data_IF_322835297349
#
_entry.id   IF_322835297349
#
_cell.length_a   1.000
_cell.length_b   1.000
_cell.length_c   1.000
_cell.angle_alpha   90.00
_cell.angle_beta   90.00
_cell.angle_gamma   90.00
#
_symmetry.space_group_name_H-M   'P 1'
#
loop_
_entity.id
_entity.type
_entity.pdbx_description
1 polymer ?
#
# COMPACT_ATOMS: atom_id res chain seq x y z
N UNK A 1 -43.73 -8.65 11.67
CA UNK A 1 -42.70 -7.98 11.43
C UNK A 1 -42.90 -6.95 10.05
N UNK A 2 -43.47 -5.62 10.50
CA UNK A 2 -43.89 -4.97 9.35
C UNK A 2 -42.41 -4.21 8.55
N UNK A 3 -42.41 -4.80 7.27
CA UNK A 3 -41.03 -4.23 6.49
C UNK A 3 -41.58 -2.74 5.96
N UNK A 4 -40.66 -2.02 6.84
CA UNK A 4 -40.92 -0.50 6.54
C UNK A 4 -40.14 -0.56 4.79
N UNK A 5 -40.84 0.43 3.60
CA UNK A 5 -40.78 0.42 2.61
C UNK A 5 -39.40 0.58 2.25
N UNK A 6 -38.32 0.04 1.80
CA UNK A 6 -37.19 0.79 1.58
C UNK A 6 -37.35 2.50 1.03
N UNK A 7 -36.41 3.65 1.55
CA UNK A 7 -36.55 4.45 1.47
C UNK A 7 -35.91 4.82 -0.18
N UNK A 8 -36.62 5.08 -1.50
CA UNK A 8 -36.31 5.61 -2.60
C UNK A 8 -34.96 6.56 -2.56
N UNK A 9 -34.13 6.01 -3.34
CA UNK A 9 -32.55 6.74 -3.77
C UNK A 9 -32.63 8.52 -4.21
N UNK A 10 -32.45 9.57 -3.63
CA UNK A 10 -32.42 10.61 -4.36
C UNK A 10 -32.51 11.12 -5.64
N UNK A 11 -31.67 10.00 -6.09
CA UNK A 11 -31.48 10.32 -7.55
C UNK A 11 -32.94 9.97 -8.59
N UNK A 12 -33.23 8.49 -7.83
CA UNK A 12 -34.24 7.95 -8.55
C UNK A 12 -35.68 9.06 -8.70
N UNK A 13 -35.96 9.67 -7.30
CA UNK A 13 -37.10 10.67 -6.89
C UNK A 13 -36.79 11.44 -7.83
N UNK A 14 -35.38 12.23 -8.44
CA UNK A 14 -35.23 13.20 -9.21
C UNK A 14 -35.95 12.89 -10.86
N UNK A 15 -35.18 11.23 -11.26
CA UNK A 15 -35.36 11.28 -12.44
C UNK A 15 -37.35 11.07 -12.72
N UNK A 16 -37.72 10.38 -11.73
CA UNK A 16 -39.03 10.47 -11.85
C UNK A 16 -40.09 12.08 -11.42
N UNK A 17 -39.36 12.99 -11.40
CA UNK A 17 -39.70 14.16 -11.16
C UNK A 17 -39.34 14.86 -12.74
N UNK A 18 -38.13 14.39 -12.96
CA UNK A 18 -37.93 15.05 -14.35
C UNK A 18 -38.78 13.95 -15.69
N UNK A 19 -39.11 13.21 -15.39
CA UNK A 19 -39.96 12.17 -16.36
C UNK A 19 -41.89 12.68 -16.55
N UNK A 20 -42.18 13.09 -15.19
CA UNK A 20 -43.05 13.30 -14.64
C UNK A 20 -43.44 15.08 -15.46
N UNK A 21 -42.58 15.78 -15.29
CA UNK A 21 -42.47 17.36 -15.53
C UNK A 21 -42.11 17.22 -17.04
N UNK A 22 -41.77 16.03 -17.44
CA UNK A 22 -41.32 16.17 -19.16
C UNK A 22 -42.42 15.79 -19.82
N UNK A 23 -43.08 14.76 -18.91
CA UNK A 23 -44.73 14.45 -19.88
C UNK A 23 -45.87 15.55 -19.90
N UNK A 24 -45.51 15.87 -18.63
CA UNK A 24 -46.78 17.45 -18.82
C UNK A 24 -46.73 18.48 -19.16
N UNK A 25 -45.45 18.41 -19.41
CA UNK A 25 -44.96 19.42 -20.59
C UNK A 25 -45.49 19.01 -21.87
N UNK A 26 -45.22 18.06 -22.52
CA UNK A 26 -45.51 17.70 -23.56
C UNK A 26 -46.83 17.46 -23.67
N UNK A 27 -47.44 16.79 -22.48
CA UNK A 27 -48.93 16.59 -22.80
C UNK A 27 -50.07 18.00 -22.91
N UNK A 28 -49.29 19.07 -22.31
CA UNK A 28 -49.59 20.81 -22.38
C UNK A 28 -49.33 21.63 -23.73
N UNK A 29 -48.51 20.81 -24.49
CA UNK A 29 -48.04 21.55 -26.30
C UNK A 29 -48.54 20.55 -26.49
N UNK A 30 -49.73 19.72 -26.34
CA UNK A 30 -50.77 19.05 -27.85
C UNK A 30 -49.49 17.67 -28.21
N UNK A 31 -48.09 17.69 -27.23
CA UNK A 31 -47.63 16.68 -28.42
C UNK A 31 -47.41 15.11 -28.03
N UNK A 32 -48.35 14.42 -28.78
CA UNK A 32 -48.55 12.95 -28.57
C UNK A 32 -47.67 12.11 -29.60
N UNK A 33 -47.91 10.61 -28.86
CA UNK A 33 -46.81 9.98 -29.85
C UNK A 33 -48.03 9.29 -31.39
N UNK A 34 -49.25 9.52 -31.26
CA UNK A 34 -50.03 8.86 -32.23
C UNK A 34 -51.39 9.89 -32.42
N UNK A 35 -51.76 10.32 -33.45
CA UNK A 35 -52.77 11.04 -33.72
C UNK A 35 -54.54 10.37 -33.20
N UNK A 36 -55.04 11.01 -33.24
CA UNK A 36 -56.51 10.77 -32.17
C UNK A 36 -57.22 9.39 -33.36
N UNK A 37 -57.20 9.49 -34.75
CA UNK A 37 -57.78 9.26 -35.61
C UNK A 37 -57.25 7.20 -35.84
N UNK A 38 -55.62 7.06 -35.43
CA UNK A 38 -55.47 6.00 -35.37
C UNK A 38 -55.90 4.90 -34.59
N UNK A 39 -56.41 3.63 -35.51
CA UNK A 39 -57.68 2.72 -35.17
C UNK A 39 -56.56 1.91 -33.90
N UNK A 40 -55.32 2.24 -33.62
CA UNK A 40 -55.31 1.44 -32.25
C UNK A 40 -55.78 2.46 -30.80
N UNK A 41 -55.81 3.84 -31.01
CA UNK A 41 -56.26 4.71 -30.33
C UNK A 41 -57.97 4.27 -29.43
N UNK A 42 -57.93 3.62 -28.63
CA UNK A 42 -59.30 3.17 -27.87
C UNK A 42 -60.09 4.48 -26.56
N UNK A 43 -59.11 5.08 -26.15
CA UNK A 43 -59.31 6.03 -24.99
C UNK A 43 -58.86 7.03 -25.57
N UNK A 44 -59.65 8.01 -26.20
CA UNK A 44 -59.58 9.39 -27.17
C UNK A 44 -59.07 10.72 -26.36
N UNK A 45 -59.61 10.99 -25.07
CA UNK A 45 -59.32 11.75 -24.34
C UNK A 45 -58.00 12.43 -24.08
N UNK A 46 -57.68 13.65 -24.05
CA UNK A 46 -56.38 13.69 -23.82
C UNK A 46 -55.49 13.40 -22.45
N UNK A 47 -56.74 13.03 -21.30
CA UNK A 47 -56.42 12.82 -19.59
C UNK A 47 -56.19 11.94 -20.06
N UNK A 48 -56.25 10.65 -20.54
CA UNK A 48 -56.02 9.43 -20.58
C UNK A 48 -54.81 9.00 -20.44
N UNK A 49 -53.77 9.57 -21.05
CA UNK A 49 -52.34 10.01 -21.12
C UNK A 49 -51.47 10.10 -19.75
N UNK A 50 -52.33 11.01 -18.85
CA UNK A 50 -51.70 11.01 -17.47
C UNK A 50 -51.69 9.95 -16.83
N UNK A 51 -52.78 8.86 -16.70
CA UNK A 51 -52.57 7.59 -15.94
C UNK A 51 -50.93 6.69 -16.11
N UNK A 52 -50.96 6.53 -17.15
CA UNK A 52 -49.77 5.97 -17.43
C UNK A 52 -48.47 6.68 -17.34
N UNK A 53 -48.71 7.39 -17.46
CA UNK A 53 -47.44 8.85 -17.24
C UNK A 53 -47.13 8.97 -15.68
N UNK A 54 -48.13 8.86 -14.58
CA UNK A 54 -47.72 9.31 -13.29
C UNK A 54 -47.33 7.55 -12.19
N UNK A 55 -48.32 6.69 -13.16
CA UNK A 55 -47.93 5.40 -12.61
C UNK A 55 -46.51 5.16 -13.06
N UNK A 56 -45.84 4.92 -14.48
CA UNK A 56 -44.61 5.29 -14.64
C UNK A 56 -43.88 5.87 -13.71
N UNK A 57 -43.79 7.17 -13.46
CA UNK A 57 -43.06 7.54 -12.89
C UNK A 57 -43.07 7.61 -10.97
N UNK A 58 -44.32 6.79 -10.77
CA UNK A 58 -44.29 6.10 -9.48
C UNK A 58 -43.51 5.17 -9.85
N UNK A 59 -43.29 4.36 -10.65
CA UNK A 59 -42.21 3.21 -10.82
C UNK A 59 -40.68 3.48 -10.67
N UNK A 60 -40.79 4.32 -11.46
CA UNK A 60 -39.45 5.11 -10.91
C UNK A 60 -38.52 5.04 -9.61
N UNK A 61 -39.74 5.82 -9.11
CA UNK A 61 -38.86 5.97 -7.56
C UNK A 61 -38.88 4.97 -7.31
N UNK A 62 -39.13 3.41 -7.08
CA UNK A 62 -39.09 2.08 -6.67
C UNK A 62 -38.12 1.26 -7.42
N UNK A 63 -37.55 1.73 -8.69
CA UNK A 63 -36.92 0.48 -9.44
C UNK A 63 -35.47 0.05 -9.26
N UNK A 64 -35.19 0.69 -7.98
CA UNK A 64 -33.72 -0.02 -7.12
C UNK A 64 -34.15 -0.92 -5.67
N UNK A 65 -35.46 -0.45 -5.33
CA UNK A 65 -36.26 -1.25 -4.19
C UNK A 65 -36.98 -2.40 -4.47
N UNK A 66 -37.95 -2.22 -4.94
CA UNK A 66 -38.74 -3.63 -6.34
C UNK A 66 -38.71 -2.98 -7.48
N UNK A 67 -37.80 -3.73 -8.23
CA UNK A 67 -37.24 -3.80 -9.44
C UNK A 67 -38.53 -4.65 -10.76
N UNK A 68 -38.48 -5.81 -9.82
CA UNK A 68 -38.94 -6.82 -10.52
C UNK A 68 -41.17 -6.34 -10.86
N UNK A 69 -41.87 -5.71 -9.56
CA UNK A 69 -42.88 -4.95 -9.49
C UNK A 69 -42.99 -3.78 -10.17
N UNK A 70 -41.52 -2.91 -10.11
CA UNK A 70 -41.55 -1.43 -11.01
C UNK A 70 -41.50 -2.11 -12.78
N UNK A 71 -41.12 -2.92 -12.70
CA UNK A 71 -40.99 -3.68 -14.70
C UNK A 71 -42.86 -4.22 -14.67
N UNK A 72 -43.64 -5.08 -13.48
CA UNK A 72 -44.55 -5.67 -13.87
C UNK A 72 -45.78 -4.60 -14.38
N UNK A 73 -45.53 -3.35 -13.25
CA UNK A 73 -46.57 -2.43 -13.03
C UNK A 73 -46.11 -1.75 -14.50
N UNK A 74 -44.86 -0.73 -14.74
CA UNK A 74 -44.52 -0.37 -15.71
C UNK A 74 -44.86 -1.14 -16.93
N UNK A 75 -45.01 -2.41 -17.35
CA UNK A 75 -45.71 -2.93 -18.36
C UNK A 75 -46.47 -2.45 -18.89
N UNK A 76 -47.60 -2.83 -17.68
CA UNK A 76 -48.86 -2.40 -17.57
C UNK A 76 -49.35 -0.88 -18.02
N UNK A 77 -48.66 -0.38 -17.40
CA UNK A 77 -48.96 1.32 -17.66
C UNK A 77 -48.65 1.49 -19.08
N UNK A 78 -47.65 0.93 -19.48
CA UNK A 78 -46.88 1.22 -21.10
C UNK A 78 -48.27 0.28 -22.06
N UNK A 79 -48.86 -1.19 -21.54
CA UNK A 79 -50.01 -1.43 -22.57
C UNK A 79 -51.31 -0.53 -22.14
N UNK A 80 -51.31 0.29 -21.01
CA UNK A 80 -52.45 1.36 -21.23
C UNK A 80 -52.33 2.57 -22.09
N UNK A 81 -50.66 3.06 -22.14
CA UNK A 81 -50.10 4.04 -22.71
C UNK A 81 -50.12 4.08 -24.46
N UNK A 82 -50.25 2.41 -24.90
CA UNK A 82 -50.90 2.39 -26.52
C UNK A 82 -51.67 2.28 -26.63
N UNK A 83 -52.76 2.10 -26.15
CA UNK A 83 -54.25 2.62 -26.29
C UNK A 83 -54.80 4.05 -26.00
N UNK A 84 -53.76 5.20 -25.32
CA UNK A 84 -54.28 6.30 -25.51
C UNK A 84 -53.72 6.54 -26.99
N UNK A 85 -53.42 8.14 -26.78
CA UNK A 85 -52.05 9.07 -27.69
C UNK A 85 -51.13 8.68 -27.36
N UNK A 86 -50.81 8.57 -26.31
CA UNK A 86 -49.18 7.53 -25.93
C UNK A 86 -48.59 8.81 -25.58
N UNK A 87 -47.72 8.63 -24.66
CA UNK A 87 -46.63 9.50 -24.39
C UNK A 87 -45.20 9.52 -24.54
N UNK A 88 -44.16 9.88 -25.07
CA UNK A 88 -42.84 9.95 -25.45
C UNK A 88 -42.46 9.09 -23.93
N UNK A 89 -42.74 10.24 -22.93
CA UNK A 89 -41.61 10.22 -21.46
C UNK A 89 -42.52 8.66 -20.75
N UNK A 90 -43.44 8.41 -20.85
CA UNK A 90 -43.68 7.24 -20.55
C UNK A 90 -42.74 6.19 -20.83
N UNK A 91 -42.58 5.61 -22.36
CA UNK A 91 -41.51 5.02 -23.05
C UNK A 91 -40.67 5.29 -22.71
N UNK A 92 -39.84 6.32 -22.63
CA UNK A 92 -38.53 6.46 -21.77
C UNK A 92 -38.42 6.17 -20.52
N UNK A 93 -39.34 6.47 -19.70
CA UNK A 93 -39.07 6.01 -18.37
C UNK A 93 -39.34 4.42 -18.20
N UNK A 94 -40.13 3.96 -19.12
CA UNK A 94 -40.28 1.96 -19.02
C UNK A 94 -38.96 1.29 -19.47
N UNK A 95 -38.30 2.42 -20.74
CA UNK A 95 -37.16 1.46 -21.02
C UNK A 95 -35.88 1.82 -20.01
N UNK A 96 -36.01 2.99 -19.01
CA UNK A 96 -34.81 2.76 -17.85
C UNK A 96 -35.54 2.00 -16.44
N UNK A 97 -37.04 1.55 -16.51
CA UNK A 97 -37.48 0.14 -15.90
C UNK A 97 -36.97 -0.90 -16.22
N UNK A 98 -36.84 -1.24 -17.52
CA UNK A 98 -36.17 -2.34 -17.79
C UNK A 98 -34.85 -2.74 -17.66
N UNK A 99 -34.21 -1.53 -17.73
CA UNK A 99 -32.31 -1.68 -17.68
C UNK A 99 -32.46 -1.52 -16.12
N UNK A 100 -33.47 -0.80 -15.24
CA UNK A 100 -32.84 -1.36 -13.79
C UNK A 100 -33.35 -2.65 -12.86
N UNK A 101 -34.34 -3.05 -13.77
CA UNK A 101 -34.97 -4.29 -13.38
C UNK A 101 -33.91 -5.62 -14.12
N UNK A 102 -32.90 -5.66 -15.09
CA UNK A 102 -31.53 -6.67 -14.76
C UNK A 102 -30.67 -5.77 -13.96
N UNK A 103 -30.18 -4.89 -14.07
CA UNK A 103 -29.22 -3.76 -13.17
C UNK A 103 -29.36 -4.43 -11.57
N UNK A 104 -30.31 -3.94 -10.53
CA UNK A 104 -31.06 -4.31 -9.48
C UNK A 104 -31.62 -5.42 -9.50
N UNK A 105 -32.06 -6.04 -10.37
CA UNK A 105 -33.07 -7.35 -10.00
C UNK A 105 -32.19 -8.58 -9.55
N UNK A 106 -33.01 -9.43 -9.40
CA UNK A 106 -32.13 -10.97 -8.81
C UNK A 106 -31.69 -11.53 -10.34
N UNK A 107 -30.78 -12.13 -9.97
CA UNK A 107 -29.63 -13.01 -10.73
C UNK A 107 -30.81 -13.69 -11.99
N UNK A 108 -31.42 -14.19 -11.46
CA UNK A 108 -32.91 -14.61 -12.36
C UNK A 108 -33.65 -13.66 -13.40
N UNK A 109 -33.72 -12.62 -13.14
CA UNK A 109 -34.50 -11.54 -13.49
C UNK A 109 -33.07 -11.34 -14.54
N UNK A 110 -32.01 -11.04 -14.25
CA UNK A 110 -30.81 -10.45 -15.10
C UNK A 110 -30.95 -11.26 -16.49
N UNK A 111 -30.96 -12.38 -15.98
CA UNK A 111 -30.93 -13.71 -17.18
C UNK A 111 -32.22 -14.04 -17.94
N UNK A 112 -32.61 -13.70 -17.65
CA UNK A 112 -34.48 -14.15 -18.28
C UNK A 112 -34.79 -12.53 -18.89
N UNK A 113 -35.07 -11.60 -18.38
CA UNK A 113 -35.48 -10.38 -19.15
C UNK A 113 -35.12 -9.73 -20.70
N UNK A 114 -33.55 -9.90 -20.69
CA UNK A 114 -33.01 -10.12 -22.00
C UNK A 114 -33.47 -10.75 -23.36
N UNK A 115 -33.45 -12.34 -22.84
CA UNK A 115 -33.88 -13.02 -23.73
C UNK A 115 -35.30 -13.28 -23.55
N UNK A 116 -36.41 -12.53 -22.89
CA UNK A 116 -37.81 -11.94 -23.29
C UNK A 116 -38.44 -10.91 -24.34
N UNK A 117 -36.96 -9.94 -23.60
CA UNK A 117 -36.55 -8.60 -24.69
C UNK A 117 -36.53 -9.04 -26.43
N UNK A 118 -35.80 -9.95 -26.39
CA UNK A 118 -35.40 -10.47 -27.10
C UNK A 118 -36.20 -10.99 -28.16
N UNK A 119 -36.45 -12.02 -27.72
CA UNK A 119 -37.66 -13.13 -28.65
C UNK A 119 -38.94 -12.24 -28.93
N UNK A 120 -39.49 -11.08 -28.19
CA UNK A 120 -40.27 -10.42 -27.80
C UNK A 120 -40.47 -9.63 -29.45
N UNK A 121 -38.70 -8.68 -29.24
CA UNK A 121 -38.46 -8.12 -30.80
C UNK A 121 -38.38 -9.23 -31.94
N UNK A 122 -37.66 -10.24 -31.86
CA UNK A 122 -37.96 -10.96 -32.85
C UNK A 122 -39.46 -11.64 -33.32
N UNK A 123 -40.28 -11.79 -32.40
CA UNK A 123 -41.82 -11.73 -32.97
C UNK A 123 -42.50 -10.84 -33.35
N UNK A 124 -41.89 -9.40 -32.76
CA UNK A 124 -42.54 -7.85 -33.30
C UNK A 124 -41.74 -7.63 -34.99
N UNK A 125 -40.78 -8.21 -34.81
CA UNK A 125 -40.58 -7.96 -36.38
C UNK A 125 -41.02 -9.46 -37.43
N UNK A 126 -41.46 -10.43 -36.37
CA UNK A 126 -41.38 -11.86 -37.93
C UNK A 126 -42.94 -11.29 -37.97
N UNK A 127 -44.09 -11.57 -37.15
CA UNK A 127 -45.13 -11.37 -37.04
C UNK A 127 -46.01 -10.28 -37.83
N UNK A 128 -46.03 -8.88 -37.84
CA UNK A 128 -46.39 -8.15 -38.50
C UNK A 128 -45.64 -8.35 -39.94
N UNK A 129 -45.07 -8.51 -40.02
CA UNK A 129 -44.18 -8.71 -41.67
C UNK A 129 -45.10 -9.94 -42.05
N UNK A 130 -45.19 -11.08 -41.75
CA UNK A 130 -46.01 -11.93 -42.01
C UNK A 130 -47.02 -11.94 -42.34
N UNK A 131 -48.02 -11.01 -41.72
CA UNK A 131 -49.14 -10.72 -41.83
C UNK A 131 -49.37 -9.61 -42.29
N UNK A 132 -48.63 -8.54 -42.41
CA UNK A 132 -49.05 -7.14 -43.71
C UNK A 132 -48.17 -6.88 -44.79
N UNK A 133 -47.11 -7.95 -44.61
CA UNK A 133 -46.48 -8.03 -45.99
C UNK A 133 -45.88 -6.88 -46.33
N UNK A 134 -46.06 -5.91 -45.33
CA UNK A 134 -45.31 -4.33 -45.77
C UNK A 134 -44.18 -4.34 -45.31
N UNK A 135 -42.68 -3.77 -45.82
CA UNK A 135 -41.90 -3.35 -45.19
C UNK A 135 -41.56 -2.00 -43.95
N UNK A 136 -42.77 -1.42 -43.94
CA UNK A 136 -43.28 -0.91 -42.65
C UNK A 136 -43.36 -1.63 -41.58
N UNK A 137 -43.58 -2.80 -41.50
CA UNK A 137 -43.62 -3.87 -40.42
C UNK A 137 -42.52 -3.89 -40.28
N UNK A 138 -41.46 -3.46 -40.23
CA UNK A 138 -39.86 -3.94 -39.67
C UNK A 138 -39.88 -2.43 -38.78
N UNK A 139 -40.26 -1.84 -38.81
CA UNK A 139 -40.35 -0.42 -37.39
C UNK A 139 -40.67 -1.22 -36.26
N UNK A 140 -42.19 -1.78 -36.23
CA UNK A 140 -42.43 -2.57 -35.24
C UNK A 140 -41.51 -3.51 -34.25
N UNK A 141 -40.81 -3.95 -35.22
CA UNK A 141 -39.62 -4.70 -34.36
C UNK A 141 -38.40 -3.49 -33.62
N UNK A 142 -38.10 -2.72 -35.12
CA UNK A 142 -36.98 -1.74 -34.55
C UNK A 142 -37.47 -1.17 -33.13
N UNK A 143 -38.78 -0.93 -32.95
CA UNK A 143 -39.70 -0.02 -31.69
C UNK A 143 -39.26 -0.80 -30.84
N UNK A 144 -40.25 -1.95 -30.44
CA UNK A 144 -39.55 -3.05 -29.59
C UNK A 144 -38.80 -3.18 -29.31
N UNK A 145 -37.41 -3.66 -29.75
CA UNK A 145 -35.76 -3.68 -29.79
C UNK A 145 -35.73 -2.62 -28.80
N UNK A 146 -35.39 -1.59 -29.24
CA UNK A 146 -35.09 0.31 -28.48
C UNK A 146 -35.26 0.25 -27.65
N UNK A 147 -37.18 -0.05 -27.44
CA UNK A 147 -37.48 0.03 -25.96
C UNK A 147 -37.53 -1.16 -25.04
N UNK A 148 -37.65 -2.43 -25.17
CA UNK A 148 -37.14 -3.21 -24.37
C UNK A 148 -35.92 -4.13 -24.45
N UNK A 149 -35.17 -4.34 -25.61
CA UNK A 149 -34.00 -5.52 -25.89
C UNK A 149 -32.22 -4.50 -25.76
N UNK A 150 -32.59 -3.26 -26.37
CA UNK A 150 -31.47 -2.09 -25.83
C UNK A 150 -30.81 -2.05 -24.40
N UNK A 151 -32.09 -1.75 -23.55
CA UNK A 151 -32.35 -1.34 -22.12
C UNK A 151 -31.66 -2.92 -21.16
N UNK A 152 -32.19 -3.58 -21.48
CA UNK A 152 -32.20 -5.17 -21.16
C UNK A 152 -30.48 -5.63 -21.63
N UNK A 153 -29.93 -5.69 -22.84
CA UNK A 153 -28.84 -5.71 -22.95
C UNK A 153 -27.81 -4.81 -22.46
N UNK A 154 -28.18 -3.46 -22.33
CA UNK A 154 -26.94 -2.73 -21.56
C UNK A 154 -27.34 -3.19 -20.32
N UNK A 155 -28.17 -2.87 -19.54
CA UNK A 155 -28.16 -3.98 -18.06
C UNK A 155 -27.67 -5.04 -18.06
N UNK A 156 -27.09 -5.70 -19.08
CA UNK A 156 -26.44 -7.01 -18.84
C UNK A 156 -25.33 -6.25 -18.88
N UNK A 157 -24.65 -5.86 -19.58
CA UNK A 157 -23.62 -5.26 -19.81
C UNK A 157 -22.91 -5.33 -18.56
N UNK A 158 -23.48 -3.73 -18.24
CA UNK A 158 -23.20 -2.91 -16.95
C UNK A 158 -23.03 -3.55 -16.01
N UNK A 159 -24.13 -4.63 -15.53
CA UNK A 159 -24.02 -5.86 -14.46
C UNK A 159 -22.79 -6.09 -14.28
N UNK A 160 -22.82 -7.13 -15.62
CA UNK A 160 -21.23 -7.64 -15.88
C UNK A 160 -20.36 -7.46 -15.71
N UNK A 161 -20.16 -6.20 -16.09
CA UNK A 161 -18.46 -5.83 -15.94
C UNK A 161 -18.40 -4.84 -14.52
N UNK A 162 -19.94 -4.97 -13.66
CA UNK A 162 -19.33 -4.73 -12.11
C UNK A 162 -19.13 -5.75 -11.49
N UNK A 163 -19.63 -6.45 -11.57
CA UNK A 163 -19.53 -7.99 -11.04
C UNK A 163 -18.31 -8.61 -11.36
N UNK A 164 -17.62 -8.20 -12.47
CA UNK A 164 -16.13 -8.53 -12.93
C UNK A 164 -15.53 -8.08 -12.09
N UNK A 165 -15.01 -6.49 -12.24
CA UNK A 165 -14.96 -5.87 -11.60
C UNK A 165 -14.48 -6.01 -9.66
N UNK A 166 -15.76 -6.44 -9.52
CA UNK A 166 -15.51 -6.69 -7.65
C UNK A 166 -15.11 -8.05 -7.64
N UNK A 167 -15.01 -9.06 -8.72
CA UNK A 167 -14.30 -10.07 -8.55
C UNK A 167 -12.70 -9.97 -8.70
N UNK A 168 -12.56 -9.27 -9.74
CA UNK A 168 -10.98 -8.95 -9.55
C UNK A 168 -10.63 -8.24 -8.51
N UNK A 169 -11.19 -7.30 -8.30
CA UNK A 169 -10.95 -6.80 -6.74
C UNK A 169 -10.85 -7.57 -5.57
N UNK A 170 -11.50 -8.63 -5.58
CA UNK A 170 -11.36 -9.61 -4.25
C UNK A 170 -10.74 -10.41 -4.50
N UNK A 171 -9.99 -11.14 -5.79
CA UNK A 171 -8.83 -11.24 -5.72
C UNK A 171 -7.47 -10.75 -6.04
N UNK A 172 -7.08 -9.52 -6.38
CA UNK A 172 -6.29 -8.77 -5.82
C UNK A 172 -6.22 -8.69 -4.45
N UNK A 173 -7.18 -8.66 -3.84
CA UNK A 173 -7.04 -8.36 -1.84
C UNK A 173 -6.59 -9.95 -1.44
N UNK A 174 -6.50 -11.29 -2.16
CA UNK A 174 -6.62 -12.07 -1.98
C UNK A 174 -5.30 -12.47 -2.07
N UNK A 175 -4.50 -12.07 -3.38
CA UNK A 175 -3.20 -12.48 -3.99
C UNK A 175 -2.15 -11.59 -2.68
N UNK A 176 -2.60 -10.67 -2.25
CA UNK A 176 -1.79 -9.40 -1.58
C UNK A 176 -2.00 -10.01 -0.50
N UNK A 177 -3.06 -10.60 0.12
CA UNK A 177 -2.50 -11.15 1.65
C UNK A 177 -1.62 -12.53 1.45
N UNK A 178 -2.01 -13.20 0.73
CA UNK A 178 -1.09 -14.57 0.17
C UNK A 178 0.10 -14.11 -0.20
N UNK A 179 0.57 -13.37 -0.71
CA UNK A 179 2.33 -12.68 -1.24
C UNK A 179 2.72 -12.32 0.63
N UNK A 180 2.13 -11.55 1.35
CA UNK A 180 2.11 -11.23 2.58
C UNK A 180 2.80 -12.12 3.37
N UNK A 181 2.07 -13.25 3.71
CA UNK A 181 2.24 -14.47 3.78
C UNK A 181 2.73 -15.48 3.81
N UNK A 182 3.18 -15.54 2.66
CA UNK A 182 4.32 -16.13 2.30
C UNK A 182 5.96 -15.43 2.44
N UNK A 183 5.76 -14.08 2.24
CA UNK A 183 6.86 -13.17 2.85
C UNK A 183 7.23 -13.64 4.27
N UNK A 184 6.05 -13.56 5.05
CA UNK A 184 6.37 -13.59 6.54
C UNK A 184 7.07 -15.15 7.10
N UNK A 185 6.36 -16.39 6.22
CA UNK A 185 6.54 -17.10 5.92
C UNK A 185 8.07 -17.40 5.71
N UNK A 186 8.61 -16.73 4.87
CA UNK A 186 10.16 -16.95 4.35
C UNK A 186 10.94 -16.31 5.23
N UNK A 187 10.75 -15.12 6.35
CA UNK A 187 11.13 -14.75 6.82
C UNK A 187 11.56 -15.99 8.70
N UNK A 188 10.40 -16.47 8.75
CA UNK A 188 10.52 -17.25 10.11
C UNK A 188 11.33 -18.36 9.45
N UNK A 189 11.13 -18.98 8.41
CA UNK A 189 11.81 -20.01 7.54
C UNK A 189 13.62 -19.77 7.39
N UNK A 190 13.80 -18.53 7.19
CA UNK A 190 14.86 -18.32 7.41
C UNK A 190 15.86 -18.06 8.50
N UNK A 191 15.19 -17.23 9.85
CA UNK A 191 15.22 -17.33 11.27
C UNK A 191 15.64 -19.21 11.65
N UNK A 192 15.08 -19.60 10.98
CA UNK A 192 14.91 -21.31 11.88
C UNK A 192 16.45 -21.82 11.02
N UNK A 193 16.68 -21.77 9.68
CA UNK A 193 17.86 -22.00 9.35
C UNK A 193 18.98 -21.46 9.96
N UNK A 194 19.09 -20.02 10.11
CA UNK A 194 20.29 -19.14 10.57
C UNK A 194 20.28 -19.81 12.58
N UNK A 195 19.34 -19.95 12.72
CA UNK A 195 19.35 -20.96 14.18
C UNK A 195 20.28 -21.89 14.65
N UNK A 196 19.50 -23.05 13.39
CA UNK A 196 20.52 -24.36 13.21
C UNK A 196 21.76 -24.36 12.69
N UNK A 197 22.02 -23.07 12.07
CA UNK A 197 23.69 -22.86 11.49
C UNK A 197 24.04 -22.63 12.94
N UNK A 198 23.95 -21.89 13.33
CA UNK A 198 24.61 -21.29 14.79
C UNK A 198 24.47 -22.56 15.55
N UNK A 199 23.52 -23.24 16.11
CA UNK A 199 23.38 -24.35 16.93
C UNK A 199 24.77 -25.56 16.43
N UNK A 200 24.96 -25.71 15.25
CA UNK A 200 26.06 -26.62 14.35
C UNK A 200 27.20 -25.78 14.98
N UNK A 201 27.16 -24.39 14.89
CA UNK A 201 28.49 -23.82 14.62
C UNK A 201 29.12 -24.05 16.46
N UNK A 202 28.16 -23.60 16.95
CA UNK A 202 28.26 -23.92 18.91
C UNK A 202 29.01 -24.98 18.86
N UNK A 203 28.16 -26.04 18.40
CA UNK A 203 28.33 -27.43 19.06
C UNK A 203 29.76 -28.17 18.05
N UNK A 204 30.08 -27.93 17.19
CA UNK A 204 31.58 -27.73 16.44
C UNK A 204 32.70 -27.35 17.32
N UNK A 205 32.60 -25.98 17.65
CA UNK A 205 33.80 -25.49 18.97
C UNK A 205 33.66 -26.22 20.14
N UNK A 206 32.72 -26.27 20.82
CA UNK A 206 33.09 -26.90 21.75
C UNK A 206 33.16 -27.94 21.94
N UNK A 207 32.80 -28.94 20.79
CA UNK A 207 33.45 -30.59 20.65
C UNK A 207 35.08 -30.42 20.41
N UNK A 208 35.22 -29.16 19.92
CA UNK A 208 36.82 -29.13 19.55
C UNK A 208 37.20 -29.11 20.96
N UNK A 209 37.14 -28.06 21.42
CA UNK A 209 37.42 -27.26 22.70
C UNK A 209 37.62 -28.74 23.95
N UNK A 210 36.54 -29.73 23.88
CA UNK A 210 35.95 -30.74 24.89
C UNK A 210 37.18 -31.84 24.29
N UNK A 211 37.53 -32.15 23.29
CA UNK A 211 38.71 -33.21 22.71
C UNK A 211 39.90 -32.62 23.17
N UNK A 212 40.54 -31.25 22.79
CA UNK A 212 41.57 -30.62 23.08
C UNK A 212 41.87 -30.84 24.75
N UNK A 213 40.90 -29.81 25.60
CA UNK A 213 40.88 -30.44 27.03
C UNK A 213 41.29 -31.64 27.60
N UNK A 214 40.60 -32.83 26.78
CA UNK A 214 40.82 -33.99 27.43
C UNK A 214 42.07 -34.59 27.28
N UNK A 215 42.72 -34.14 26.12
CA UNK A 215 43.98 -34.40 25.32
C UNK A 215 44.86 -33.91 26.69
N UNK A 216 45.19 -32.41 26.93
CA UNK A 216 45.39 -31.77 27.68
C UNK A 216 45.74 -32.51 29.12
N UNK A 217 44.56 -32.48 29.45
CA UNK A 217 44.38 -33.53 30.71
C UNK A 217 44.99 -34.79 31.04
N UNK A 218 45.34 -35.71 30.07
CA UNK A 218 45.21 -37.19 29.74
C UNK A 218 47.01 -37.20 29.45
N UNK A 219 47.94 -36.61 29.05
CA UNK A 219 49.28 -36.52 28.47
C UNK A 219 49.68 -35.68 29.78
N UNK A 220 50.95 -35.83 30.20
CA UNK A 220 52.02 -35.69 31.04
C UNK A 220 52.89 -35.04 30.42
N UNK A 221 52.75 -34.55 29.97
CA UNK A 221 53.72 -33.70 28.93
C UNK A 221 53.46 -32.43 28.75
N UNK A 222 54.18 -30.96 29.57
CA UNK A 222 54.37 -29.70 29.60
C UNK A 222 54.08 -29.16 28.00
N UNK A 223 54.61 -29.92 26.98
CA UNK A 223 54.84 -29.47 25.98
C UNK A 223 53.35 -29.48 24.90
N UNK A 224 53.05 -30.74 25.10
CA UNK A 224 52.07 -31.12 24.79
C UNK A 224 50.78 -30.64 25.04
N UNK A 225 50.95 -30.11 26.73
CA UNK A 225 49.77 -29.57 27.18
C UNK A 225 49.52 -28.27 26.62
N UNK A 226 50.89 -27.11 26.21
CA UNK A 226 50.92 -25.82 26.00
C UNK A 226 50.36 -25.79 24.95
N UNK A 227 50.42 -26.60 23.87
CA UNK A 227 49.72 -26.51 22.29
C UNK A 227 48.35 -26.97 22.71
N UNK A 228 48.07 -27.74 23.69
CA UNK A 228 46.29 -28.46 23.44
C UNK A 228 46.01 -26.92 23.63
N UNK A 229 46.26 -26.02 24.78
CA UNK A 229 45.68 -24.93 25.57
C UNK A 229 45.94 -23.98 24.29
N UNK A 230 46.89 -23.65 23.48
CA UNK A 230 46.65 -22.81 22.12
C UNK A 230 45.74 -22.95 21.48
N UNK A 231 45.69 -24.18 20.88
CA UNK A 231 44.66 -24.68 20.20
C UNK A 231 43.12 -24.47 20.67
N UNK A 232 42.98 -24.74 22.05
CA UNK A 232 41.73 -24.39 22.49
C UNK A 232 41.51 -22.93 22.71
N UNK A 233 42.44 -21.97 23.20
CA UNK A 233 41.83 -20.78 22.81
C UNK A 233 41.89 -20.07 21.28
N UNK A 234 42.17 -20.51 20.36
CA UNK A 234 42.17 -20.22 18.85
C UNK A 234 41.09 -20.39 18.55
N UNK A 235 40.17 -21.47 18.87
CA UNK A 235 39.27 -22.20 18.46
C UNK A 235 38.25 -21.15 19.43
N UNK A 236 38.15 -21.12 20.54
CA UNK A 236 37.42 -20.09 21.47
C UNK A 236 37.77 -18.65 20.95
N UNK A 237 38.00 -17.99 20.13
CA UNK A 237 38.17 -16.89 19.91
C UNK A 237 37.85 -16.68 18.52
N UNK A 238 37.87 -17.67 17.43
CA UNK A 238 37.60 -17.70 16.02
C UNK A 238 35.85 -18.40 16.57
N UNK A 239 35.48 -19.15 17.55
CA UNK A 239 34.07 -19.33 17.54
C UNK A 239 33.64 -17.90 17.77
N UNK A 240 33.91 -17.24 18.60
CA UNK A 240 33.75 -15.71 19.60
C UNK A 240 32.90 -14.94 18.41
N UNK A 241 33.89 -15.17 17.35
CA UNK A 241 34.36 -13.81 16.29
C UNK A 241 33.25 -14.06 15.45
N UNK A 242 32.73 -15.57 15.04
CA UNK A 242 31.51 -16.23 13.76
C UNK A 242 30.37 -15.94 14.80
N UNK A 243 30.51 -16.35 15.47
CA UNK A 243 29.06 -16.28 16.31
C UNK A 243 28.90 -14.50 16.25
N UNK A 244 29.03 -13.75 16.81
CA UNK A 244 29.24 -12.34 16.75
C UNK A 244 29.01 -11.93 15.27
N UNK A 245 29.46 -12.28 14.25
CA UNK A 245 29.31 -11.83 12.78
C UNK A 245 27.76 -12.23 12.06
N UNK A 246 27.31 -13.94 12.75
CA UNK A 246 25.71 -14.20 12.59
C UNK A 246 25.27 -13.26 13.38
N UNK A 247 25.37 -13.10 14.77
CA UNK A 247 23.92 -12.44 15.37
C UNK A 247 24.08 -11.32 14.92
N UNK A 248 25.35 -10.13 14.77
CA UNK A 248 25.25 -9.45 13.66
C UNK A 248 24.12 -8.83 12.43
N UNK A 249 24.27 -10.55 11.65
CA UNK A 249 23.43 -10.12 11.01
C UNK A 249 21.85 -10.70 10.92
N UNK A 250 21.56 -11.53 12.22
CA UNK A 250 20.45 -11.38 12.79
C UNK A 250 19.66 -10.42 13.30
N UNK A 251 20.82 -9.44 13.67
CA UNK A 251 20.01 -8.01 14.09
C UNK A 251 19.35 -6.90 13.28
N UNK A 252 20.36 -7.26 12.23
CA UNK A 252 20.16 -6.07 11.11
C UNK A 252 19.28 -6.52 10.59
N UNK A 253 18.62 -7.70 10.43
CA UNK A 253 17.44 -8.66 9.49
C UNK A 253 15.89 -8.40 10.33
N UNK A 254 16.62 -7.89 11.37
CA UNK A 254 15.14 -7.66 12.67
C UNK A 254 14.99 -6.34 12.92
N UNK A 255 15.53 -5.61 12.86
CA UNK A 255 15.38 -4.01 12.73
C UNK A 255 14.61 -3.49 12.11
N UNK A 256 13.41 -4.33 11.39
CA UNK A 256 12.35 -3.74 10.64
C UNK A 256 11.26 -3.48 11.48
N UNK A 257 11.03 -3.85 12.70
CA UNK A 257 9.79 -3.56 13.46
C UNK A 257 10.22 -2.51 14.69
N UNK A 258 10.11 -1.21 14.00
CA UNK A 258 9.61 -0.14 15.36
C UNK A 258 10.89 1.27 14.97
N UNK A 259 9.88 2.30 14.18
CA UNK A 259 11.16 3.61 13.80
C UNK A 259 10.90 3.94 15.48
N UNK A 260 11.77 3.14 15.91
CA UNK A 260 12.43 3.72 16.86
C UNK A 260 13.12 4.99 16.54
N UNK A 261 13.03 6.49 16.98
CA UNK A 261 13.32 7.52 16.28
C UNK A 261 14.44 7.76 15.66
N UNK A 262 15.37 7.58 14.26
CA UNK A 262 16.35 7.26 13.70
C UNK A 262 17.09 8.24 14.77
N UNK A 263 18.23 7.80 15.28
CA UNK A 263 19.00 8.70 16.35
C UNK A 263 19.63 10.47 15.35
N UNK A 264 19.05 10.90 16.22
CA UNK A 264 19.17 12.44 15.57
C UNK A 264 20.21 13.32 16.31
N UNK A 265 21.23 14.28 15.72
CA UNK A 265 21.79 14.86 16.49
C UNK A 265 21.68 15.44 18.01
N UNK A 266 20.16 15.47 17.80
CA UNK A 266 19.73 15.71 19.43
C UNK A 266 20.00 14.80 20.46
N UNK A 267 20.08 13.83 20.09
CA UNK A 267 20.84 12.64 20.82
C UNK A 267 22.66 12.48 21.04
N UNK A 268 22.83 13.78 20.85
CA UNK A 268 24.79 13.70 20.76
C UNK A 268 24.66 14.06 22.18
N UNK A 269 24.08 14.65 23.18
CA UNK A 269 24.39 15.10 24.20
C UNK A 269 24.47 14.15 25.37
N UNK A 270 23.56 13.32 24.85
CA UNK A 270 23.01 11.70 25.74
C UNK A 270 24.44 10.62 25.08
N UNK A 271 24.78 10.93 24.22
CA UNK A 271 26.25 9.91 23.36
C UNK A 271 27.52 10.19 24.61
N UNK A 272 27.54 12.13 24.67
CA UNK A 272 28.60 12.18 25.14
C UNK A 272 28.69 11.94 26.61
N UNK A 273 27.54 12.10 27.48
CA UNK A 273 27.24 11.66 28.58
C UNK A 273 27.90 10.08 28.82
N UNK A 274 27.12 9.63 28.13
CA UNK A 274 27.45 8.50 27.74
C UNK A 274 28.78 7.60 28.01
N UNK A 275 29.98 8.62 27.21
CA UNK A 275 31.35 8.21 26.92
C UNK A 275 31.72 9.25 28.26
N UNK A 276 31.18 9.95 28.99
CA UNK A 276 31.84 10.48 29.98
C UNK A 276 31.68 9.56 31.14
N UNK A 277 30.59 8.96 31.05
CA UNK A 277 30.12 8.06 32.64
C UNK A 277 31.25 6.60 32.16
N UNK A 278 31.81 6.35 30.94
CA UNK A 278 32.74 5.38 30.94
C UNK A 278 33.87 5.71 30.84
N UNK A 279 34.52 6.76 31.36
CA UNK A 279 35.87 7.02 32.08
C UNK A 279 36.43 8.61 30.80
N UNK A 280 35.75 8.74 29.75
CA UNK A 280 36.09 9.84 29.27
C UNK A 280 36.49 11.38 29.19
N UNK A 281 37.32 12.08 29.11
CA UNK A 281 37.02 13.35 29.69
C UNK A 281 36.52 14.25 28.25
N UNK A 282 35.35 14.45 27.96
CA UNK A 282 34.73 14.79 26.70
C UNK A 282 34.72 16.02 26.66
N UNK A 283 34.93 16.83 25.93
CA UNK A 283 34.19 18.23 25.51
C UNK A 283 33.33 18.36 24.27
N UNK A 284 32.21 18.70 23.93
CA UNK A 284 31.14 18.82 23.17
C UNK A 284 31.27 20.46 22.75
N UNK A 285 31.60 20.52 21.37
CA UNK A 285 31.00 22.16 20.71
C UNK A 285 30.52 21.69 19.84
N UNK A 286 29.09 22.59 20.04
CA UNK A 286 28.07 21.72 18.62
C UNK A 286 27.64 23.17 18.09
N UNK A 287 27.95 23.73 17.10
CA UNK A 287 27.07 25.04 16.41
C UNK A 287 26.71 24.84 15.27
N UNK A 288 25.11 24.57 14.99
CA UNK A 288 24.17 23.96 13.60
C UNK A 288 22.83 24.25 14.25
N UNK A 289 22.41 24.42 12.89
CA UNK A 289 21.17 25.61 12.84
C UNK A 289 20.01 24.50 13.08
N UNK A 290 20.00 23.05 13.60
CA UNK A 290 18.72 22.19 14.15
C UNK A 290 18.04 21.63 12.76
N UNK A 291 17.91 22.17 11.59
CA UNK A 291 17.56 21.81 10.52
C UNK A 291 18.45 20.70 9.56
N UNK A 292 19.23 19.80 10.07
CA UNK A 292 19.85 19.59 9.16
C UNK A 292 18.81 18.12 8.48
N UNK A 293 19.32 17.92 7.41
CA UNK A 293 18.55 16.50 6.44
C UNK A 293 18.94 15.28 7.38
N UNK A 294 17.75 14.71 7.36
CA UNK A 294 17.87 13.25 8.33
C UNK A 294 19.26 12.31 7.86
N UNK A 295 19.62 11.82 6.52
CA UNK A 295 20.57 11.22 6.53
C UNK A 295 21.75 11.93 7.10
N UNK A 296 22.15 13.35 6.88
CA UNK A 296 23.46 14.10 7.18
C UNK A 296 23.57 13.91 9.39
N UNK A 297 21.94 14.07 9.65
CA UNK A 297 22.29 13.84 11.25
C UNK A 297 22.80 12.67 10.91
N UNK A 298 22.02 11.76 10.30
CA UNK A 298 22.17 10.37 11.06
C UNK A 298 23.53 9.92 10.95
N UNK A 299 24.77 10.32 9.55
CA UNK A 299 26.12 9.79 9.37
C UNK A 299 26.57 10.71 10.82
N UNK A 300 26.46 12.12 11.08
CA UNK A 300 27.38 12.80 11.77
C UNK A 300 27.27 12.07 13.71
N UNK A 301 25.83 11.61 13.52
CA UNK A 301 25.95 10.85 14.87
C UNK A 301 26.54 9.55 14.90
N UNK A 302 26.26 8.87 13.75
CA UNK A 302 27.74 7.95 13.73
C UNK A 302 28.78 7.94 13.92
N UNK A 303 29.61 9.36 12.85
CA UNK A 303 30.86 9.10 12.86
C UNK A 303 31.13 9.89 14.46
N UNK A 304 30.43 10.30 14.90
CA UNK A 304 30.46 10.69 16.75
C UNK A 304 30.75 9.54 17.56
N UNK A 305 29.65 8.80 17.47
CA UNK A 305 29.76 7.52 17.62
C UNK A 305 31.03 6.43 18.08
N UNK A 306 31.22 6.44 16.43
CA UNK A 306 32.34 5.23 16.28
C UNK A 306 34.05 6.01 16.95
N UNK A 307 34.01 7.27 16.63
CA UNK A 307 34.83 7.74 16.89
C UNK A 307 35.18 7.95 18.75
N UNK A 308 34.10 8.27 19.23
CA UNK A 308 34.47 8.43 21.10
C UNK A 308 34.32 6.66 21.09
N UNK A 309 33.71 5.32 20.43
CA UNK A 309 33.90 4.02 20.69
C UNK A 309 35.55 4.08 20.55
N UNK A 310 36.02 4.16 19.29
CA UNK A 310 37.52 4.09 19.60
C UNK A 310 38.28 4.64 20.04
N UNK A 311 38.08 6.20 20.67
CA UNK A 311 38.67 6.88 21.56
C UNK A 311 38.50 6.01 23.40
N UNK A 312 37.35 5.20 23.44
CA UNK A 312 37.45 4.53 24.98
C UNK A 312 38.29 3.42 24.64
N UNK A 313 38.54 2.77 23.42
CA UNK A 313 39.35 1.24 22.88
C UNK A 313 40.76 1.96 23.07
N UNK A 314 41.50 3.38 22.21
CA UNK A 314 42.56 3.27 21.83
C UNK A 314 43.12 4.57 22.31
N UNK A 315 42.20 5.74 23.23
CA UNK A 315 42.88 6.89 23.58
C UNK A 315 43.52 7.08 24.44
N UNK A 316 44.56 8.02 24.89
CA UNK A 316 45.84 7.93 26.13
C UNK A 316 45.05 8.93 27.18
N UNK A 317 45.03 8.91 27.83
CA UNK A 317 44.50 9.58 29.07
C UNK A 317 44.58 11.04 28.45
N UNK A 318 43.66 12.23 28.32
CA UNK A 318 43.03 13.26 28.36
C UNK A 318 42.01 13.58 28.21
N UNK A 319 42.09 14.89 27.34
CA UNK A 319 40.46 15.39 26.77
C UNK A 319 40.31 14.98 25.55
N UNK A 320 38.89 14.66 25.10
CA UNK A 320 39.02 14.33 23.87
C UNK A 320 37.51 15.46 23.38
N UNK A 321 37.96 15.80 22.14
CA UNK A 321 36.88 16.65 21.97
C UNK A 321 35.97 16.40 20.57
N UNK A 322 35.05 16.76 20.67
CA UNK A 322 33.90 16.83 19.54
C UNK A 322 33.34 18.36 19.01
N UNK A 323 33.56 18.31 17.84
CA UNK A 323 32.95 19.50 17.54
C UNK A 323 32.33 19.52 16.17
N UNK A 324 31.38 19.79 16.42
CA UNK A 324 30.66 19.99 14.69
C UNK A 324 30.14 21.93 14.81
N UNK A 325 30.34 21.87 13.34
CA UNK A 325 30.17 23.51 12.64
C UNK A 325 29.48 22.89 11.26
N UNK A 326 28.49 23.93 11.41
CA UNK A 326 27.45 23.74 10.07
C UNK A 326 27.94 25.38 9.59
N UNK A 327 28.60 25.22 8.70
CA UNK A 327 28.79 26.69 7.99
C UNK A 327 28.87 26.04 5.86
N UNK A 328 28.73 27.20 5.38
CA UNK A 328 29.15 27.52 3.64
C UNK A 328 28.19 26.15 3.07
N UNK A 329 27.13 25.96 3.69
CA UNK A 329 26.38 24.70 3.17
C UNK A 329 26.86 22.96 3.70
N UNK A 330 28.00 23.18 4.11
CA UNK A 330 28.41 21.74 4.93
C UNK A 330 27.73 21.84 6.31
N UNK A 331 28.25 20.37 7.15
CA UNK A 331 28.36 20.15 8.34
C UNK A 331 29.49 19.45 8.38
N UNK A 332 30.81 20.20 9.30
CA UNK A 332 31.98 19.99 9.69
C UNK A 332 32.19 19.09 10.94
N UNK A 333 32.47 17.90 11.33
CA UNK A 333 32.66 17.09 12.07
C UNK A 333 33.69 17.12 12.37
N UNK A 334 34.80 17.42 13.53
CA UNK A 334 35.84 16.79 14.26
C UNK A 334 36.00 16.24 15.56
N UNK A 335 36.78 15.00 15.63
CA UNK A 335 36.57 14.60 16.88
C UNK A 335 38.48 14.09 16.65
N UNK A 336 38.52 14.78 18.25
CA UNK A 336 40.33 14.60 18.70
C UNK A 336 40.33 14.02 19.69
N UNK A 337 41.33 13.44 19.66
CA UNK A 337 41.69 12.21 21.36
C UNK A 337 43.23 12.27 21.15
N UNK A 338 43.35 12.43 22.21
CA UNK A 338 45.30 12.25 22.91
C UNK A 338 45.59 10.59 21.90
N UNK A 339 46.45 10.99 21.48
CA UNK A 339 47.78 9.83 20.83
C UNK A 339 49.07 9.77 21.02
N UNK A 340 49.26 8.56 21.73
CA UNK A 340 50.98 8.39 21.90
C UNK A 340 50.87 6.51 21.91
N UNK A 341 52.18 6.30 22.42
CA UNK A 341 52.60 5.65 22.90
C UNK A 341 52.08 4.52 24.21
N UNK A 342 51.40 3.74 24.00
CA UNK A 342 50.53 2.57 25.42
C UNK A 342 51.75 1.78 25.51
N UNK A 343 52.37 2.48 27.37
CA UNK A 343 52.56 0.86 27.37
C UNK A 343 51.67 -0.01 28.12
N UNK A 344 51.26 -1.27 26.78
CA UNK A 344 50.36 -2.40 27.20
C UNK A 344 50.33 -3.21 25.65
N UNK A 345 49.78 -4.25 25.66
CA UNK A 345 49.50 -5.33 24.46
C UNK A 345 48.22 -4.23 23.93
N UNK A 346 48.23 -3.88 22.84
CA UNK A 346 47.13 -3.74 21.89
C UNK A 346 46.99 -4.38 21.33
N UNK A 347 45.84 -5.02 21.57
CA UNK A 347 44.56 -5.23 20.48
C UNK A 347 44.42 -4.77 18.89
N UNK A 348 44.99 -5.93 18.07
CA UNK A 348 45.25 -5.22 16.41
C UNK A 348 43.51 -4.60 16.36
N UNK A 349 43.37 -3.98 16.09
CA UNK A 349 42.15 -2.92 15.85
C UNK A 349 41.58 -3.40 13.95
N UNK A 350 40.82 -3.97 13.85
CA UNK A 350 40.10 -4.63 12.33
C UNK A 350 40.19 -3.58 11.64
N UNK A 351 40.31 -2.08 11.53
CA UNK A 351 41.00 -1.09 11.03
C UNK A 351 38.58 -0.96 9.96
N UNK A 352 37.77 -1.51 10.72
CA UNK A 352 36.56 -1.86 9.90
C UNK A 352 35.25 -1.07 10.47
N UNK A 353 35.53 -0.19 11.26
CA UNK A 353 34.96 1.43 11.91
C UNK A 353 35.39 2.67 10.73
N UNK A 354 36.45 2.62 10.91
CA UNK A 354 37.66 3.90 10.32
C UNK A 354 36.62 3.78 8.47
N UNK A 355 36.35 2.32 7.87
CA UNK A 355 36.43 2.02 6.58
C UNK A 355 34.65 2.14 6.81
N UNK A 356 33.69 2.28 7.63
CA UNK A 356 32.68 2.20 7.56
C UNK A 356 31.90 3.85 7.81
N UNK A 357 33.05 4.39 8.26
CA UNK A 357 32.86 5.81 8.26
C UNK A 357 32.99 6.57 7.00
N UNK A 358 34.21 6.01 6.33
CA UNK A 358 34.37 6.76 5.09
C UNK A 358 33.01 6.34 3.92
N UNK A 359 33.00 4.94 3.92
CA UNK A 359 31.61 4.65 3.23
C UNK A 359 31.18 5.35 3.16
N UNK A 360 29.85 5.67 4.60
CA UNK A 360 29.35 6.49 5.18
C UNK A 360 28.78 8.02 4.48
N UNK A 361 30.25 8.56 4.82
CA UNK A 361 30.76 9.97 4.26
C UNK A 361 30.38 9.84 2.56
N UNK A 362 31.43 9.26 1.98
CA UNK A 362 31.55 9.35 0.32
C UNK A 362 30.06 8.91 -0.22
N UNK A 363 28.96 8.51 0.45
CA UNK A 363 27.22 7.88 -0.11
C UNK A 363 26.59 9.58 -0.03
N UNK A 364 26.76 10.39 0.98
CA UNK A 364 26.68 11.51 1.23
C UNK A 364 27.13 12.51 0.29
N UNK A 365 28.59 12.21 -0.91
CA UNK A 365 29.59 12.92 -1.55
C UNK A 365 30.35 13.92 -0.66
N UNK A 366 30.32 13.22 0.14
CA UNK A 366 31.11 14.30 1.87
C UNK A 366 32.64 13.69 1.40
N UNK A 367 34.16 14.49 2.35
CA UNK A 367 35.05 14.22 2.48
C UNK A 367 35.82 13.46 3.64
N UNK A 368 36.17 12.52 4.18
CA UNK A 368 36.49 11.91 5.08
C UNK A 368 38.25 11.75 5.36
N UNK A 369 38.46 12.06 6.71
CA UNK A 369 40.12 11.77 6.59
C UNK A 369 40.38 11.65 8.44
N UNK A 370 41.20 10.78 8.56
CA UNK A 370 41.29 9.99 10.12
C UNK A 370 42.85 10.07 10.27
N UNK A 371 43.48 10.25 10.93
CA UNK A 371 44.94 9.95 11.48
C UNK A 371 45.39 10.47 12.60
N UNK A 372 46.59 9.91 12.60
CA UNK A 372 47.49 11.13 13.83
C UNK A 372 47.91 12.52 13.34
N UNK A 373 48.10 13.47 13.73
CA UNK A 373 47.80 14.99 13.97
C UNK A 373 49.21 15.14 14.76
N UNK A 374 49.90 16.06 14.32
CA UNK A 374 50.51 16.85 15.43
C UNK A 374 49.97 18.23 15.58
N UNK A 375 49.62 18.31 17.14
CA UNK A 375 49.08 19.74 18.01
C UNK A 375 50.22 20.58 18.50
N UNK A 376 50.01 21.60 18.92
CA UNK A 376 50.88 22.69 20.14
C UNK A 376 51.09 21.96 21.16
N UNK A 377 50.17 20.95 21.74
CA UNK A 377 49.75 20.42 22.85
C UNK A 377 50.36 18.58 22.84
N UNK A 378 50.12 17.90 21.83
CA UNK A 378 51.26 17.25 21.73
C UNK A 378 50.45 16.05 20.56
N UNK A 379 50.71 14.85 20.59
CA UNK A 379 50.28 14.35 19.29
C UNK A 379 48.99 13.91 19.63
N UNK A 380 48.10 13.85 18.95
CA UNK A 380 46.70 13.37 18.60
C UNK A 380 46.12 12.50 17.44
N UNK A 381 44.87 11.91 17.83
CA UNK A 381 44.24 11.18 16.58
C UNK A 381 43.06 12.05 16.43
N UNK A 382 43.07 12.20 14.86
CA UNK A 382 41.61 13.29 14.61
C UNK A 382 40.84 12.28 13.81
N UNK A 383 39.75 12.98 13.57
CA UNK A 383 38.81 12.49 12.53
C UNK A 383 38.14 13.32 11.84
N UNK A 384 38.33 13.80 10.97
CA UNK A 384 37.42 15.12 10.13
C UNK A 384 36.58 14.62 9.44
N UNK A 385 35.47 14.79 8.72
CA UNK A 385 34.01 14.78 7.97
C UNK A 385 34.00 16.08 7.80
N UNK A 386 33.70 16.50 6.37
CA UNK A 386 32.76 17.32 6.01
C UNK A 386 31.75 17.08 4.68
N UNK A 387 29.74 16.94 5.29
CA UNK A 387 28.68 16.26 4.69
C UNK A 387 28.24 17.50 4.09
N UNK A 388 28.06 17.76 3.03
CA UNK A 388 27.29 18.62 2.13
C UNK A 388 25.68 18.78 2.87
N UNK A 389 25.26 19.95 3.08
CA UNK A 389 23.62 20.50 3.63
C UNK A 389 23.39 20.88 2.37
N UNK A 390 22.92 19.36 1.40
CA UNK A 390 21.80 20.20 0.39
C UNK A 390 20.47 20.61 0.97
N UNK A 391 19.75 21.76 0.93
CA UNK A 391 18.56 21.74 1.18
C UNK A 391 17.93 21.16 -0.10
N UNK A 392 17.12 19.87 0.47
CA UNK A 392 15.95 19.07 -0.53
C UNK A 392 14.67 19.86 -1.07
N UNK A 393 14.56 20.29 -2.08
CA UNK A 393 13.47 20.46 -2.38
C UNK A 393 12.25 19.90 -1.98
N UNK A 394 11.23 20.09 -1.13
CA UNK A 394 9.94 19.29 -0.38
C UNK A 394 9.16 19.03 -1.96
N UNK A 395 9.22 17.54 -1.79
CA UNK A 395 8.56 16.71 -2.87
C UNK A 395 6.96 16.96 -2.44
#
# INVERSE_FOLDING_TARGET
MAVRPPRPHRFDLYAALAGLLGGLLLWGLGLYTRPSDEGIVLLHGQWWILLPLVVTAGCETLRRAMPRTALLVGWAALTVDTITRGSLLTVLMFTDLVYSAVLYGSPATARRVPWIAGLMTVAATVVPIAVWRRPEALLIGVVVGLVGFTPAATGWIVRNHRDAAEAARLRAEQTALLAEMDRTQAVVSERARMARELHDLVANHLSAIAIHSTAALSIDDPDTSQKALGVIRENSVEGLAEMRRLIGILRDAGDDTEPSAAPTLDGLDSLVDGARTNGLDVTLDADHDGTLPAPVGLAAYRIVQESLTNALKHACPGRVTVALRQADGALDIAVTSPYGDRDGPSAPGSGAGLVGMRERVALLGGTFVAGPESMAHGKVWSVRAALPVIEGEPA
#
